data_IF_962452395247
#
_entry.id   IF_962452395247
#
_cell.length_a   1.000
_cell.length_b   1.000
_cell.length_c   1.000
_cell.angle_alpha   90.00
_cell.angle_beta   90.00
_cell.angle_gamma   90.00
#
_symmetry.space_group_name_H-M   'P 1'
#
loop_
_entity.id
_entity.type
_entity.pdbx_description
1 polymer ?
#
# COMPACT_ATOMS: atom_id res chain seq x y z
N UNK A 1 22.12 -14.42 25.85
CA UNK A 1 21.98 -13.03 24.33
C UNK A 1 20.34 -13.03 24.00
N UNK A 2 19.64 -12.32 24.25
CA UNK A 2 18.30 -12.28 23.28
C UNK A 2 18.75 -11.41 22.27
N UNK A 3 18.41 -11.77 21.23
CA UNK A 3 18.36 -10.90 20.10
C UNK A 3 17.56 -9.62 20.46
N UNK A 4 18.13 -8.35 19.76
CA UNK A 4 17.39 -7.13 19.62
C UNK A 4 16.50 -7.43 18.85
N UNK A 5 15.04 -6.53 18.90
CA UNK A 5 14.20 -6.12 17.91
C UNK A 5 14.28 -5.86 16.80
N UNK A 6 14.19 -6.91 15.86
CA UNK A 6 14.28 -6.39 14.51
C UNK A 6 13.70 -4.87 14.26
N UNK A 7 14.88 -4.57 13.26
CA UNK A 7 14.67 -2.78 12.75
C UNK A 7 14.08 -3.03 11.50
N UNK A 8 12.92 -2.17 11.23
CA UNK A 8 12.55 -2.03 10.09
C UNK A 8 13.64 -0.49 9.49
N UNK A 9 13.65 -1.11 8.69
CA UNK A 9 14.63 0.11 7.54
C UNK A 9 14.25 1.55 7.38
N UNK A 10 12.82 2.02 7.76
CA UNK A 10 12.26 3.01 7.20
C UNK A 10 12.31 3.45 9.15
N UNK A 11 13.24 4.73 9.25
CA UNK A 11 13.04 5.91 10.08
C UNK A 11 12.19 6.42 10.09
N UNK A 12 11.07 5.79 11.77
CA UNK A 12 10.43 6.02 12.55
C UNK A 12 9.14 6.20 11.67
N UNK A 13 8.33 5.06 11.29
CA UNK A 13 6.75 4.58 11.62
C UNK A 13 6.99 3.31 12.49
N UNK A 14 7.13 3.09 13.79
CA UNK A 14 7.07 1.32 14.61
C UNK A 14 4.90 1.77 14.34
N UNK A 15 5.02 0.43 13.34
CA UNK A 15 3.67 0.28 13.89
C UNK A 15 3.93 -0.14 15.34
N UNK A 16 3.38 0.83 16.35
CA UNK A 16 3.45 0.33 17.26
C UNK A 16 2.58 -0.51 17.97
N UNK A 17 2.81 -1.71 17.43
CA UNK A 17 1.72 -2.87 17.84
C UNK A 17 1.77 -3.00 19.58
N UNK A 18 2.63 -2.48 19.88
CA UNK A 18 2.41 -1.91 21.90
C UNK A 18 1.18 -1.56 22.24
N UNK A 19 0.71 -0.56 21.18
CA UNK A 19 -0.57 -0.09 21.51
C UNK A 19 -1.69 -1.28 21.87
N UNK A 20 -2.55 -0.43 22.70
CA UNK A 20 -3.96 -1.15 22.72
C UNK A 20 -4.74 -0.78 22.15
N UNK A 21 -5.26 -1.78 21.76
CA UNK A 21 -6.80 -1.75 20.33
C UNK A 21 -7.59 -0.45 21.49
N UNK A 22 -8.23 0.56 21.05
CA UNK A 22 -9.00 1.35 21.16
C UNK A 22 -10.20 0.75 21.46
N UNK A 23 -11.11 1.44 21.96
CA UNK A 23 -12.76 0.77 21.97
C UNK A 23 -13.50 0.81 20.70
N UNK A 24 -13.23 1.90 20.56
CA UNK A 24 -13.82 1.85 18.90
C UNK A 24 -12.94 1.00 17.67
N UNK A 25 -11.84 1.10 17.94
CA UNK A 25 -11.18 0.05 17.06
C UNK A 25 -11.99 -1.74 17.38
N UNK A 26 -12.08 -2.11 18.44
CA UNK A 26 -12.38 -3.14 18.88
C UNK A 26 -14.13 -2.98 18.46
N UNK A 27 -14.81 -2.35 18.12
CA UNK A 27 -16.48 -2.22 18.31
C UNK A 27 -15.98 -2.11 16.22
N UNK A 28 -15.30 -1.67 15.65
CA UNK A 28 -15.17 -1.85 14.43
C UNK A 28 -14.86 -3.40 14.09
N UNK A 29 -13.77 -3.43 14.54
CA UNK A 29 -13.17 -4.91 14.16
C UNK A 29 -14.05 -5.96 14.50
N UNK A 30 -15.04 -6.15 16.08
CA UNK A 30 -16.34 -7.02 16.33
C UNK A 30 -17.45 -6.68 15.08
N UNK A 31 -18.04 -5.83 14.55
CA UNK A 31 -18.94 -5.28 13.20
C UNK A 31 -18.16 -6.02 12.21
N UNK A 32 -16.98 -5.63 11.76
CA UNK A 32 -16.66 -6.39 10.65
C UNK A 32 -16.42 -7.65 10.42
N UNK A 33 -15.96 -8.58 11.45
CA UNK A 33 -16.07 -9.92 11.78
C UNK A 33 -17.15 -10.68 12.21
N UNK A 34 -17.86 -9.97 12.56
CA UNK A 34 -19.59 -10.36 12.81
C UNK A 34 -20.15 -11.40 11.55
N UNK A 35 -20.32 -12.68 11.52
CA UNK A 35 -21.05 -13.00 10.62
C UNK A 35 -22.72 -12.66 10.53
N UNK A 36 -22.71 -11.44 10.06
CA UNK A 36 -24.10 -10.95 10.02
C UNK A 36 -24.59 -10.30 8.27
N UNK A 37 -25.39 -10.01 7.63
CA UNK A 37 -26.18 -10.20 6.97
C UNK A 37 -25.70 -8.90 6.00
N UNK A 38 -25.39 -7.96 7.19
CA UNK A 38 -24.77 -6.40 6.42
C UNK A 38 -23.78 -6.41 5.57
N UNK A 39 -23.11 -7.79 4.95
CA UNK A 39 -22.09 -7.90 3.79
C UNK A 39 -21.72 -6.56 3.27
N UNK A 40 -22.87 -5.72 2.70
CA UNK A 40 -22.72 -4.62 1.66
C UNK A 40 -22.65 -3.38 2.39
N UNK A 41 -22.88 -3.18 3.61
CA UNK A 41 -22.46 -2.13 4.25
C UNK A 41 -21.27 -1.06 3.90
N UNK A 42 -21.16 0.31 3.71
CA UNK A 42 -19.95 0.40 3.96
C UNK A 42 -19.06 0.79 4.82
N UNK A 43 -17.50 0.42 4.75
CA UNK A 43 -16.79 0.38 5.64
C UNK A 43 -15.53 1.41 5.49
N UNK A 44 -15.17 2.00 4.35
CA UNK A 44 -14.14 2.73 4.16
C UNK A 44 -14.50 3.18 2.56
N UNK A 45 -14.32 4.77 2.52
CA UNK A 45 -15.29 5.63 1.21
C UNK A 45 -13.80 6.32 0.80
N UNK A 46 -13.01 6.09 -0.28
CA UNK A 46 -12.08 7.07 -0.52
C UNK A 46 -12.89 7.58 -1.71
N UNK A 47 -12.25 9.32 -1.23
CA UNK A 47 -12.71 10.51 -2.07
C UNK A 47 -12.82 10.23 -3.25
N UNK A 48 -12.32 9.70 -4.28
CA UNK A 48 -12.35 9.80 -5.46
C UNK A 48 -12.66 8.37 -6.34
N UNK A 49 -12.90 7.19 -5.81
CA UNK A 49 -12.78 5.63 -6.08
C UNK A 49 -14.53 5.02 -5.19
N UNK A 50 -14.71 3.73 -5.41
CA UNK A 50 -15.51 3.43 -5.09
C UNK A 50 -16.07 3.03 -3.91
N UNK A 51 -16.69 3.02 -2.93
CA UNK A 51 -16.82 2.83 -1.73
C UNK A 51 -16.65 1.03 -1.31
N UNK A 52 -15.58 0.76 -0.79
CA UNK A 52 -15.15 -0.78 0.08
C UNK A 52 -16.49 -1.26 0.68
N UNK A 53 -16.86 -1.92 0.66
CA UNK A 53 -18.28 -2.82 1.80
C UNK A 53 -17.28 -3.65 2.22
N UNK A 54 -18.01 -4.17 3.92
CA UNK A 54 -18.00 -5.01 4.85
C UNK A 54 -17.24 -6.43 4.37
N UNK A 55 -17.84 -6.95 3.65
CA UNK A 55 -17.32 -8.14 3.12
C UNK A 55 -15.70 -8.35 2.58
N UNK A 56 -15.47 -7.17 2.04
CA UNK A 56 -14.22 -6.71 1.61
C UNK A 56 -12.86 -7.23 2.98
N UNK A 57 -13.19 -6.51 3.69
CA UNK A 57 -12.27 -6.58 5.28
C UNK A 57 -12.64 -7.52 5.94
N UNK A 58 -13.61 -8.66 6.05
CA UNK A 58 -13.84 -10.24 6.50
C UNK A 58 -12.16 -10.93 6.35
N UNK A 59 -11.64 -11.00 5.45
CA UNK A 59 -10.32 -11.29 5.25
C UNK A 59 -9.54 -11.35 6.02
N UNK A 60 -9.33 -10.03 7.18
CA UNK A 60 -8.57 -9.88 7.80
C UNK A 60 -8.35 -10.49 9.32
N UNK A 61 -9.83 -11.39 8.70
CA UNK A 61 -10.21 -12.57 9.90
C UNK A 61 -8.54 -13.14 10.55
N UNK A 62 -8.33 -14.15 11.36
CA UNK A 62 -6.88 -14.76 11.50
C UNK A 62 -7.51 -16.18 10.41
N UNK A 63 -6.28 -16.89 9.82
CA UNK A 63 -6.78 -17.83 8.46
C UNK A 63 -7.80 -17.88 7.08
N UNK A 64 -7.99 -16.38 7.27
CA UNK A 64 -8.57 -16.44 6.07
C UNK A 64 -7.38 -15.30 4.51
N UNK A 65 -7.90 -15.70 3.41
CA UNK A 65 -6.73 -15.83 2.63
C UNK A 65 -7.62 -13.84 2.03
N UNK A 66 -6.08 -12.95 2.50
CA UNK A 66 -6.37 -11.42 2.22
C UNK A 66 -6.94 -11.35 0.69
N UNK A 67 -7.95 -10.13 0.91
CA UNK A 67 -8.02 -10.14 -0.86
C UNK A 67 -7.30 -9.13 -1.40
N UNK A 68 -7.26 -8.99 -2.52
CA UNK A 68 -6.41 -7.49 -3.34
C UNK A 68 -7.53 -6.25 -2.94
N UNK A 69 -8.61 -6.33 -2.93
CA UNK A 69 -9.46 -5.11 -2.03
C UNK A 69 -9.04 -4.63 -1.10
N UNK A 70 -8.52 -5.21 -0.14
CA UNK A 70 -8.15 -4.75 1.16
C UNK A 70 -6.65 -4.40 0.85
N UNK A 71 -5.65 -4.54 0.49
CA UNK A 71 -4.43 -4.12 -0.67
C UNK A 71 -4.44 -2.85 -0.99
N UNK A 72 -5.56 -2.66 -2.00
CA UNK A 72 -5.85 -1.02 -2.22
C UNK A 72 -6.49 -0.45 -1.80
N UNK A 73 -7.40 -0.97 -0.42
CA UNK A 73 -7.74 -0.09 0.50
C UNK A 73 -6.91 0.38 1.46
N UNK A 74 -5.98 -0.63 2.06
CA UNK A 74 -4.68 -0.52 2.31
C UNK A 74 -3.70 0.96 1.71
N UNK A 75 -3.49 0.55 0.13
CA UNK A 75 -2.83 1.67 -0.36
C UNK A 75 -3.52 2.92 -0.36
N UNK A 76 -4.98 3.28 -0.64
CA UNK A 76 -5.43 4.86 -0.44
C UNK A 76 -4.46 5.33 1.06
N UNK A 77 -4.78 4.42 1.86
CA UNK A 77 -4.49 5.32 3.64
C UNK A 77 -2.77 5.39 3.60
N UNK A 78 -2.14 4.40 3.33
CA UNK A 78 -1.11 4.99 2.92
C UNK A 78 -0.61 6.13 1.88
N UNK A 79 -0.99 6.68 0.96
CA UNK A 79 -1.00 7.60 -0.26
C UNK A 79 -1.80 8.86 0.71
N UNK A 80 -2.44 8.99 1.50
CA UNK A 80 -2.72 9.73 2.27
C UNK A 80 -2.14 10.16 3.68
N UNK A 81 -1.56 9.35 4.49
CA UNK A 81 -0.73 9.30 4.69
C UNK A 81 0.50 9.95 4.77
N UNK A 82 1.18 9.65 3.12
CA UNK A 82 2.31 10.35 2.68
C UNK A 82 2.11 12.23 2.32
N UNK A 83 0.96 12.57 2.36
CA UNK A 83 0.47 14.08 2.50
C UNK A 83 0.84 14.88 3.90
N UNK A 84 1.12 13.82 4.86
CA UNK A 84 1.63 14.33 6.19
C UNK A 84 2.91 14.08 6.22
N UNK A 85 3.71 13.44 5.64
CA UNK A 85 5.03 12.57 5.61
C UNK A 85 6.04 13.89 6.27
N UNK A 86 6.91 13.65 7.11
CA UNK A 86 8.10 14.38 7.56
C UNK A 86 8.87 15.14 6.33
N UNK A 87 9.39 16.40 6.91
CA UNK A 87 10.34 17.09 6.07
C UNK A 87 11.43 16.19 5.92
N UNK A 88 11.73 16.40 4.55
CA UNK A 88 13.50 15.44 4.37
C UNK A 88 12.64 13.40 4.12
N UNK A 89 11.98 13.47 4.57
CA UNK A 89 11.25 11.80 4.74
C UNK A 89 11.44 11.41 3.16
N UNK A 90 11.71 10.47 2.44
CA UNK A 90 11.77 9.98 0.94
C UNK A 90 10.14 9.50 0.82
N UNK A 91 9.73 10.02 -0.30
CA UNK A 91 8.19 10.50 -0.63
C UNK A 91 7.69 9.09 -1.29
N UNK A 92 6.82 8.24 -1.10
CA UNK A 92 6.14 7.01 -0.84
C UNK A 92 5.41 6.76 -2.36
N UNK A 93 4.90 6.40 -2.83
CA UNK A 93 3.91 6.23 -3.81
C UNK A 93 3.44 4.02 -3.76
N UNK A 94 2.30 4.22 -3.20
CA UNK A 94 1.57 2.52 -3.27
C UNK A 94 0.57 2.70 -4.17
N UNK A 95 0.94 1.79 -5.14
CA UNK A 95 0.12 1.64 -6.00
C UNK A 95 -1.02 0.46 -5.99
N UNK A 96 -1.97 0.60 -6.36
CA UNK A 96 -3.42 -0.56 -6.16
C UNK A 96 -2.56 -2.00 -7.28
N UNK A 97 -3.12 -2.67 -6.42
CA UNK A 97 -2.72 -4.78 -7.31
C UNK A 97 -3.44 -4.31 -9.00
N UNK A 98 -3.70 -3.58 -9.07
CA UNK A 98 -4.56 -3.55 -10.40
C UNK A 98 -3.79 -2.93 -11.60
N UNK A 99 -2.11 -2.33 -10.76
CA UNK A 99 -1.24 -2.04 -11.63
C UNK A 99 -0.80 -2.86 -12.86
N UNK A 100 -0.78 -4.21 -13.05
CA UNK A 100 -0.92 -5.21 -14.00
C UNK A 100 -1.61 -6.16 -13.54
N UNK A 101 -3.22 -5.80 -13.92
CA UNK A 101 -4.43 -6.90 -14.06
C UNK A 101 -3.69 -7.90 -14.55
N UNK A 102 -4.62 -8.86 -13.69
CA UNK A 102 -4.35 -10.46 -14.25
C UNK A 102 -4.67 -10.98 -15.26
N UNK A 103 -5.43 -10.25 -16.48
CA UNK A 103 -5.36 -11.14 -17.74
C UNK A 103 -4.12 -10.28 -18.05
N UNK A 104 -2.60 -9.62 -17.99
CA UNK A 104 -1.81 -8.81 -18.39
C UNK A 104 -0.82 -10.35 -18.23
N UNK A 105 -1.07 -11.10 -17.76
CA UNK A 105 -0.12 -12.22 -17.34
C UNK A 105 -0.58 -13.47 -18.11
N UNK A 106 -1.71 -13.17 -19.39
CA UNK A 106 -2.36 -14.35 -20.10
C UNK A 106 -0.84 -14.56 -21.34
N UNK A 107 -1.16 -15.59 -21.98
CA UNK A 107 0.26 -15.76 -23.13
C UNK A 107 -0.05 -14.87 -24.11
N UNK A 108 -1.12 -14.14 -24.62
CA UNK A 108 -1.16 -13.25 -25.66
C UNK A 108 -1.08 -11.89 -25.73
N UNK A 109 -0.53 -11.48 -24.54
CA UNK A 109 -0.24 -9.91 -23.57
C UNK A 109 1.55 -10.18 -23.95
N UNK A 110 2.06 -9.34 -24.78
CA UNK A 110 3.70 -9.33 -24.96
C UNK A 110 3.88 -7.89 -23.70
N UNK A 111 5.46 -8.26 -23.65
CA UNK A 111 5.86 -7.23 -22.70
C UNK A 111 5.75 -6.10 -23.28
N UNK A 112 5.43 -5.34 -24.29
CA UNK A 112 5.18 -4.28 -24.68
C UNK A 112 3.84 -3.89 -23.91
N UNK A 113 3.08 -4.56 -24.45
CA UNK A 113 1.25 -4.18 -24.04
C UNK A 113 1.12 -4.25 -22.71
N UNK A 114 2.38 -5.53 -21.63
CA UNK A 114 2.29 -5.21 -20.23
C UNK A 114 2.60 -4.10 -19.90
N UNK A 115 3.79 -3.40 -20.54
CA UNK A 115 4.12 -2.12 -20.19
C UNK A 115 3.95 -0.76 -20.81
N UNK A 116 2.90 -0.58 -21.30
CA UNK A 116 1.91 0.09 -21.66
C UNK A 116 0.89 0.18 -20.57
N UNK A 117 -0.11 -1.39 -20.39
CA UNK A 117 -1.02 -0.99 -19.15
C UNK A 117 -0.55 -0.81 -17.82
N UNK A 118 1.18 -1.03 -17.53
CA UNK A 118 1.41 -0.14 -16.09
C UNK A 118 1.41 1.34 -16.28
N UNK A 119 1.92 1.22 -17.59
CA UNK A 119 2.28 2.80 -17.50
C UNK A 119 1.30 3.88 -17.85
N UNK A 120 0.41 3.03 -17.91
CA UNK A 120 -1.30 3.69 -18.48
C UNK A 120 -1.90 3.75 -16.69
N UNK A 121 -1.48 3.00 -16.08
CA UNK A 121 -2.46 2.46 -14.47
C UNK A 121 -1.38 3.16 -13.94
N UNK A 122 -0.02 3.46 -13.75
CA UNK A 122 0.92 4.32 -13.30
C UNK A 122 0.51 5.94 -13.14
N UNK A 123 0.53 6.31 -14.54
CA UNK A 123 -0.26 7.74 -14.45
C UNK A 123 -1.66 8.10 -14.01
N UNK A 124 -2.34 6.91 -13.90
CA UNK A 124 -3.26 7.26 -13.29
C UNK A 124 -3.32 7.23 -11.59
N UNK A 125 -2.10 6.02 -10.95
CA UNK A 125 -2.06 6.55 -9.84
C UNK A 125 -1.23 8.18 -9.51
N UNK A 126 -0.55 7.87 -10.27
CA UNK A 126 0.70 9.02 -10.12
C UNK A 126 -0.91 10.73 -9.74
N UNK A 127 -1.56 10.71 -10.91
CA UNK A 127 -2.92 11.69 -11.14
C UNK A 127 -3.74 11.95 -9.66
N UNK A 128 -4.27 10.98 -9.50
CA UNK A 128 -4.91 10.44 -7.93
C UNK A 128 -4.53 10.93 -6.93
N UNK A 129 -2.89 10.83 -6.61
CA UNK A 129 -2.06 11.62 -5.77
C UNK A 129 -1.41 12.72 -5.86
N UNK A 130 -2.16 13.34 -6.79
CA UNK A 130 -1.39 14.96 -7.01
C UNK A 130 -0.15 15.02 -7.68
N UNK A 131 0.63 13.81 -8.02
CA UNK A 131 2.00 13.53 -8.17
C UNK A 131 1.95 14.11 -9.65
N UNK A 132 3.27 15.15 -10.14
CA UNK A 132 2.83 15.93 -11.38
C UNK A 132 4.10 14.88 -12.35
N UNK A 133 4.89 14.48 -12.17
CA UNK A 133 6.12 13.53 -12.75
C UNK A 133 6.49 12.26 -11.31
N UNK A 134 6.81 11.24 -12.12
CA UNK A 134 6.96 10.14 -11.60
C UNK A 134 8.60 10.22 -10.75
N UNK A 135 9.72 11.29 -10.99
CA UNK A 135 10.77 11.42 -10.51
C UNK A 135 10.99 12.13 -9.39
N UNK A 136 9.24 12.68 -8.64
CA UNK A 136 9.32 13.14 -7.59
C UNK A 136 8.99 12.29 -6.19
N UNK A 137 8.49 11.08 -7.33
CA UNK A 137 8.36 9.69 -6.20
C UNK A 137 9.95 8.88 -5.82
N UNK A 138 11.01 8.59 -4.73
CA UNK A 138 11.67 8.20 -4.10
C UNK A 138 11.45 6.75 -4.55
N UNK A 139 10.58 6.35 -3.49
CA UNK A 139 10.30 4.60 -3.53
C UNK A 139 8.95 4.08 -4.19
N UNK A 140 8.98 3.43 -4.84
CA UNK A 140 7.42 2.89 -5.54
C UNK A 140 7.37 1.62 -4.99
N UNK A 141 6.01 1.29 -4.22
CA UNK A 141 5.30 -0.21 -4.06
C UNK A 141 4.56 -0.60 -4.71
N UNK A 142 5.07 -1.32 -5.26
CA UNK A 142 3.85 -2.25 -6.24
C UNK A 142 3.87 -3.92 -5.68
N UNK A 143 2.42 -3.87 -5.03
CA UNK A 143 1.54 -5.31 -4.85
C UNK A 143 1.74 -6.02 -6.25
N UNK A 144 2.19 -7.19 -6.00
CA UNK A 144 2.24 -8.51 -7.17
C UNK A 144 0.94 -9.71 -6.00
N UNK A 145 -0.04 -9.92 -6.90
CA UNK A 145 -0.40 -10.90 -6.64
C UNK A 145 -0.45 -12.07 -7.49
N UNK A 146 0.12 -13.54 -7.27
CA UNK A 146 0.21 -14.70 -7.83
C UNK A 146 -0.63 -15.72 -6.48
N UNK A 147 -1.17 -16.33 -7.36
CA UNK A 147 -2.02 -17.41 -6.71
C UNK A 147 -2.54 -17.20 -5.56
N UNK A 148 -2.12 -17.73 -4.42
CA UNK A 148 -2.30 -17.64 -3.37
C UNK A 148 -1.26 -16.42 -2.68
N UNK A 149 -0.42 -15.98 -3.05
CA UNK A 149 0.28 -15.51 -2.44
C UNK A 149 0.96 -13.88 -2.89
N UNK A 150 0.82 -12.99 -2.05
CA UNK A 150 1.37 -11.39 -1.95
C UNK A 150 2.25 -11.27 -1.67
N UNK A 151 2.93 -10.58 -2.51
CA UNK A 151 4.44 -9.93 -2.66
C UNK A 151 4.28 -8.48 -2.90
N UNK A 152 5.45 -7.40 -2.29
CA UNK A 152 5.55 -6.03 -2.71
C UNK A 152 6.62 -5.73 -3.06
N UNK A 153 6.66 -5.40 -4.53
CA UNK A 153 7.86 -4.47 -4.95
C UNK A 153 8.63 -3.94 -4.94
N UNK A 154 10.04 -3.07 -4.02
CA UNK A 154 10.14 -1.86 -3.81
C UNK A 154 10.99 -1.19 -4.93
N UNK A 155 10.29 -0.39 -5.35
CA UNK A 155 11.50 0.47 -6.54
C UNK A 155 12.00 1.74 -5.96
N UNK A 156 13.27 1.32 -5.39
CA UNK A 156 13.97 2.33 -5.37
C UNK A 156 14.39 3.69 -6.67
N UNK A 157 13.90 4.78 -6.59
CA UNK A 157 14.09 5.54 -7.98
C UNK A 157 14.92 6.94 -7.79
N UNK A 158 15.36 7.12 -6.39
CA UNK A 158 16.93 7.90 -6.37
C UNK A 158 17.58 7.21 -6.76
N UNK A 159 18.61 8.33 -7.30
CA UNK A 159 20.15 8.16 -8.20
C UNK A 159 21.23 6.95 -7.23
N UNK A 160 21.91 7.06 -7.36
CA UNK A 160 23.16 6.89 -6.17
C UNK A 160 23.49 8.21 -5.99
N UNK A 161 23.68 9.42 -6.87
CA UNK A 161 24.66 10.43 -6.51
C UNK A 161 23.19 11.31 -5.13
N UNK A 162 22.01 10.77 -4.94
CA UNK A 162 21.05 11.58 -4.14
C UNK A 162 21.17 10.74 -2.72
N UNK A 163 21.53 9.48 -2.55
CA UNK A 163 22.36 8.63 -1.52
C UNK A 163 23.23 8.96 -0.22
N UNK A 164 24.38 9.97 -1.06
CA UNK A 164 25.10 10.64 -0.38
C UNK A 164 24.50 11.34 0.46
N UNK A 165 23.69 12.03 0.16
CA UNK A 165 22.96 13.43 1.29
C UNK A 165 22.49 13.38 2.27
N UNK A 166 21.18 11.94 2.51
CA UNK A 166 20.83 11.38 2.90
C UNK A 166 21.56 10.75 4.53
N UNK A 167 23.04 10.31 3.59
CA UNK A 167 23.83 10.02 5.05
C UNK A 167 24.90 11.09 5.88
N UNK A 168 24.92 11.94 5.49
CA UNK A 168 25.23 13.37 5.78
C UNK A 168 24.33 14.11 7.11
N UNK A 169 23.20 14.04 7.04
CA UNK A 169 22.36 14.32 8.13
C UNK A 169 22.01 13.54 9.31
N UNK A 170 21.98 12.39 9.31
CA UNK A 170 21.80 11.17 10.35
C UNK A 170 22.96 11.04 11.39
N UNK A 171 23.53 11.90 11.27
CA UNK A 171 24.77 12.03 12.27
C UNK A 171 25.45 13.82 12.39
N UNK A 172 24.14 14.28 12.60
CA UNK A 172 24.42 15.55 13.52
C UNK A 172 23.35 15.90 14.81
#
# INVERSE_FOLDING_TARGET
MLAGPLKSAYIQRQVVMKNKITKDENIIAQFVFAATEATHDVVFEPADETPYFKVVFECLYPGITLSSNVLDAWSHVLNQDEKKKAPGSPFRLFVQTNILPSDCFKPQYDDLKRMDTMTENLNLALSKNDIKLINEVDLLFMPIVSSEHIYVICFNMKTPEDRNIGQQQAWR
#
